data_IF_697357720754
#
_entry.id   IF_697357720754
#
_cell.length_a   1.000
_cell.length_b   1.000
_cell.length_c   1.000
_cell.angle_alpha   90.00
_cell.angle_beta   90.00
_cell.angle_gamma   90.00
#
_symmetry.space_group_name_H-M   'P 1'
#
loop_
_entity.id
_entity.type
_entity.pdbx_description
1 polymer ?
#
# COMPACT_ATOMS: atom_id res chain seq x y z
N UNK A 1 13.60 24.19 6.79
CA UNK A 1 12.31 23.71 7.24
C UNK A 1 11.59 23.07 6.01
N UNK A 2 11.12 21.38 6.39
CA UNK A 2 11.21 20.58 5.41
C UNK A 2 9.84 20.60 4.78
N UNK A 3 10.02 20.80 3.53
CA UNK A 3 8.69 20.76 2.56
C UNK A 3 8.18 19.13 1.57
N UNK A 4 7.18 19.22 2.04
CA UNK A 4 6.29 17.86 1.55
C UNK A 4 6.22 17.63 -0.17
N UNK A 5 6.86 16.96 -0.85
CA UNK A 5 6.14 16.85 -2.42
C UNK A 5 5.30 14.95 -2.75
N UNK A 6 4.55 15.94 -2.99
CA UNK A 6 3.89 14.13 -3.29
C UNK A 6 4.52 13.45 -4.41
N UNK A 7 5.09 14.45 -4.83
CA UNK A 7 6.43 13.48 -6.67
C UNK A 7 7.09 12.69 -5.88
N UNK A 8 7.57 13.00 -4.89
CA UNK A 8 8.39 11.58 -4.19
C UNK A 8 7.78 10.59 -3.25
N UNK A 9 6.92 10.30 -3.47
CA UNK A 9 5.71 9.12 -2.96
C UNK A 9 5.51 8.61 -3.88
N UNK A 10 6.21 7.43 -3.92
CA UNK A 10 6.25 6.46 -5.67
C UNK A 10 5.77 5.05 -5.10
N UNK A 11 4.61 4.29 -5.33
CA UNK A 11 4.64 2.79 -5.31
C UNK A 11 4.48 1.99 -6.42
N UNK A 12 4.97 0.76 -6.52
CA UNK A 12 5.19 0.04 -7.37
C UNK A 12 4.75 -1.02 -7.57
N UNK A 13 3.81 -1.48 -8.11
CA UNK A 13 3.49 -3.46 -7.75
C UNK A 13 3.79 -4.28 -9.74
N UNK A 14 4.67 -5.12 -8.81
CA UNK A 14 5.32 -6.32 -10.04
C UNK A 14 6.04 -5.53 -10.74
N UNK A 15 6.68 -4.35 -10.43
CA UNK A 15 8.11 -3.15 -12.00
C UNK A 15 6.99 -2.65 -12.08
N UNK A 16 6.10 -2.38 -11.97
CA UNK A 16 5.01 -1.22 -12.75
C UNK A 16 4.61 -0.11 -11.72
N UNK A 17 4.89 1.23 -11.87
CA UNK A 17 4.68 2.26 -10.96
C UNK A 17 3.26 2.82 -11.44
N UNK A 18 2.63 3.53 -9.93
CA UNK A 18 2.00 4.17 -10.28
C UNK A 18 1.97 5.37 -10.68
N UNK A 19 1.02 5.77 -11.75
CA UNK A 19 1.18 6.90 -12.49
C UNK A 19 -0.41 7.71 -12.30
N UNK A 20 -0.35 9.24 -12.26
CA UNK A 20 -1.46 9.93 -12.42
C UNK A 20 -2.28 9.39 -11.58
N UNK A 21 -1.89 9.99 -9.90
CA UNK A 21 -2.29 9.53 -8.46
C UNK A 21 -3.45 10.08 -8.34
N UNK A 22 -4.26 10.08 -7.91
CA UNK A 22 -5.56 11.04 -7.30
C UNK A 22 -4.81 12.03 -6.81
N UNK A 23 -5.70 13.34 -6.54
CA UNK A 23 -5.39 14.31 -5.31
C UNK A 23 -6.32 14.06 -3.96
N UNK A 24 -5.24 14.71 -3.20
CA UNK A 24 -5.94 14.05 -1.87
C UNK A 24 -4.78 12.26 -0.79
N UNK A 25 -5.88 11.76 -0.78
CA UNK A 25 -5.35 10.24 -0.37
C UNK A 25 -5.02 9.39 -1.66
N UNK A 26 -3.66 9.39 -1.93
CA UNK A 26 -3.01 8.38 -2.79
C UNK A 26 -2.77 7.36 -2.22
N UNK A 27 -2.14 6.87 -1.37
CA UNK A 27 -1.68 5.16 -1.21
C UNK A 27 -2.06 5.31 0.48
N UNK A 28 -2.51 4.07 0.63
CA UNK A 28 -3.02 3.80 2.04
C UNK A 28 -2.40 2.02 2.18
N UNK A 29 -2.07 2.15 3.37
CA UNK A 29 -0.84 0.67 3.34
C UNK A 29 -1.20 0.06 4.85
N UNK A 30 -2.06 -0.41 5.03
CA UNK A 30 -2.53 -1.09 6.53
C UNK A 30 -2.27 -2.18 6.83
N UNK A 31 -2.13 -2.73 7.84
CA UNK A 31 -2.37 -4.57 8.48
C UNK A 31 -3.33 -4.48 9.23
N UNK A 32 -3.83 -6.00 9.24
CA UNK A 32 -4.69 -6.55 8.99
C UNK A 32 -5.23 -6.46 10.94
N UNK A 33 -4.23 -6.70 11.50
CA UNK A 33 -4.20 -7.55 12.28
C UNK A 33 -2.80 -6.41 13.49
N UNK A 34 -2.89 -6.36 14.68
CA UNK A 34 -1.83 -5.71 15.50
C UNK A 34 -0.87 -7.11 15.76
N UNK A 35 0.55 -6.38 15.72
CA UNK A 35 1.36 -7.66 15.79
C UNK A 35 1.71 -8.16 17.18
N UNK A 36 1.44 -6.81 18.35
CA UNK A 36 1.53 -7.48 19.81
C UNK A 36 0.25 -7.11 20.44
N UNK A 37 -0.09 -8.51 20.90
CA UNK A 37 -1.80 -8.73 21.65
C UNK A 37 -1.29 -8.54 23.28
N UNK A 38 -2.22 -8.46 23.68
CA UNK A 38 -2.54 -8.14 25.01
C UNK A 38 -2.99 -9.60 25.80
N UNK A 39 -2.56 -10.06 26.54
CA UNK A 39 -3.17 -11.59 27.32
C UNK A 39 -3.35 -11.27 28.89
N UNK A 40 -4.34 -10.95 29.44
CA UNK A 40 -4.76 -11.37 30.85
C UNK A 40 -4.66 -12.14 31.51
N UNK A 41 -4.29 -12.50 32.44
CA UNK A 41 -4.75 -13.83 33.31
C UNK A 41 -5.83 -13.27 35.03
N UNK A 42 -6.54 -14.70 34.90
CA UNK A 42 -7.41 -14.67 36.12
C UNK A 42 -6.88 -13.90 36.98
N UNK A 43 -5.84 -14.23 37.44
CA UNK A 43 -4.82 -13.85 38.97
C UNK A 43 -4.15 -12.32 38.78
N UNK A 44 -4.63 -11.18 37.88
CA UNK A 44 -3.95 -9.99 37.34
C UNK A 44 -3.34 -10.08 37.18
N UNK A 45 -1.78 -11.45 36.34
CA UNK A 45 -1.01 -10.99 35.70
C UNK A 45 -0.96 -10.72 34.55
N UNK A 46 -0.47 -10.50 33.87
CA UNK A 46 -0.61 -10.38 31.81
C UNK A 46 0.59 -10.81 30.92
N UNK A 47 0.70 -10.69 30.05
CA UNK A 47 2.01 -11.04 28.76
C UNK A 47 1.48 -10.34 27.82
N UNK A 48 2.34 -10.09 26.75
CA UNK A 48 2.19 -10.30 25.76
C UNK A 48 2.65 -10.92 24.79
N UNK A 49 1.90 -10.81 23.89
CA UNK A 49 1.92 -12.10 22.32
C UNK A 49 2.07 -11.57 21.62
N UNK A 50 2.84 -12.34 20.68
CA UNK A 50 3.37 -11.50 19.66
C UNK A 50 2.64 -12.35 18.19
N UNK A 51 1.97 -11.80 17.51
CA UNK A 51 1.77 -12.23 15.83
C UNK A 51 2.14 -12.39 15.23
N UNK A 52 2.09 -13.85 14.37
CA UNK A 52 2.96 -14.17 13.50
C UNK A 52 2.41 -13.16 12.21
N UNK A 53 0.98 -12.88 12.07
CA UNK A 53 0.25 -12.31 10.99
C UNK A 53 0.50 -10.92 10.51
N UNK A 54 1.13 -11.20 9.21
CA UNK A 54 1.98 -10.05 9.18
C UNK A 54 1.15 -9.22 7.39
N UNK A 55 -0.03 -10.25 7.43
CA UNK A 55 -1.16 -9.99 6.39
C UNK A 55 -1.73 -8.61 6.47
N UNK A 56 -2.10 -7.76 5.46
CA UNK A 56 -2.53 -6.34 5.19
C UNK A 56 -3.63 -5.70 3.68
N UNK A 57 -3.50 -4.83 3.84
CA UNK A 57 -3.89 -4.29 2.73
C UNK A 57 -3.77 -3.05 2.34
N UNK A 58 -3.34 -3.00 0.49
CA UNK A 58 -2.63 -1.48 -0.05
C UNK A 58 -3.73 -1.02 -0.31
N UNK A 59 -4.56 0.53 -0.39
CA UNK A 59 -5.07 0.62 -1.13
C UNK A 59 -4.53 2.10 -2.54
N UNK A 60 -4.49 2.20 -3.23
CA UNK A 60 -3.99 3.07 -4.17
C UNK A 60 -5.25 3.36 -5.13
N UNK A 61 -5.32 4.71 -4.53
CA UNK A 61 -6.43 5.98 -5.94
C UNK A 61 -5.85 6.11 -6.97
N UNK A 62 -6.18 6.25 -8.67
CA UNK A 62 -5.17 6.59 -9.52
C UNK A 62 -6.63 7.45 -10.26
N UNK A 63 -6.21 8.20 -10.51
CA UNK A 63 -7.22 9.04 -11.82
C UNK A 63 -7.38 8.06 -12.96
N UNK A 64 -8.74 8.15 -13.29
CA UNK A 64 -8.94 7.47 -14.73
C UNK A 64 -8.37 7.21 -15.91
N UNK A 65 -7.77 8.37 -16.33
CA UNK A 65 -6.74 8.45 -17.51
C UNK A 65 -5.40 7.65 -16.94
N UNK A 66 -5.34 6.85 -15.94
CA UNK A 66 -3.78 6.59 -15.93
C UNK A 66 -3.78 5.15 -16.37
N UNK A 67 -2.19 5.53 -17.07
CA UNK A 67 -1.75 4.20 -18.08
C UNK A 67 -1.59 3.09 -17.61
N UNK A 68 -1.49 3.00 -15.85
CA UNK A 68 -1.16 1.92 -14.97
C UNK A 68 -2.11 1.14 -14.83
N UNK A 69 -3.77 1.74 -15.04
CA UNK A 69 -4.74 1.10 -15.09
C UNK A 69 -4.52 -0.55 -15.98
N UNK A 70 -4.16 -0.11 -17.42
CA UNK A 70 -4.15 -1.54 -18.33
C UNK A 70 -2.76 -2.54 -17.64
N UNK A 71 -1.76 -1.53 -17.23
CA UNK A 71 -0.59 -2.69 -17.08
C UNK A 71 -0.84 -3.50 -15.57
N UNK A 72 -1.30 -2.93 -14.65
CA UNK A 72 -2.00 -3.79 -13.35
C UNK A 72 -2.84 -4.76 -13.61
N UNK A 73 -3.89 -4.20 -14.53
CA UNK A 73 -4.93 -5.09 -14.87
C UNK A 73 -4.56 -6.80 -15.75
N UNK A 74 -3.38 -6.17 -16.73
CA UNK A 74 -3.00 -7.63 -17.17
C UNK A 74 -1.58 -7.92 -16.18
N UNK A 75 -1.29 -7.95 -15.20
CA UNK A 75 -0.75 -8.57 -14.23
C UNK A 75 -1.71 -9.01 -13.19
N UNK A 76 -2.84 -8.28 -13.30
CA UNK A 76 -4.01 -9.51 -12.57
C UNK A 76 -4.22 -10.62 -13.25
N UNK A 77 -4.53 -10.49 -14.43
CA UNK A 77 -4.82 -11.91 -15.54
C UNK A 77 -4.04 -12.44 -15.29
N UNK A 78 -2.76 -12.31 -14.94
CA UNK A 78 -1.70 -13.35 -15.02
C UNK A 78 -1.50 -14.28 -13.78
N UNK A 79 -2.81 -13.58 -12.66
CA UNK A 79 -2.66 -14.43 -11.46
C UNK A 79 -1.54 -15.09 -10.98
N UNK A 80 -0.33 -14.06 -10.29
CA UNK A 80 0.74 -14.42 -9.80
C UNK A 80 0.63 -13.59 -8.78
N UNK A 81 1.66 -13.66 -7.72
CA UNK A 81 1.77 -13.05 -6.46
C UNK A 81 2.79 -12.14 -7.20
N UNK A 82 2.90 -10.65 -6.68
CA UNK A 82 4.23 -10.06 -6.82
C UNK A 82 4.50 -8.70 -6.01
N UNK A 83 5.80 -8.35 -6.05
CA UNK A 83 6.11 -7.58 -4.92
C UNK A 83 5.11 -6.10 -5.10
N UNK A 84 5.02 -5.42 -4.06
CA UNK A 84 4.30 -4.43 -3.28
C UNK A 84 5.48 -3.54 -3.11
N UNK A 85 5.82 -2.44 -3.54
CA UNK A 85 6.82 -1.25 -2.87
C UNK A 85 6.00 0.25 -3.11
N UNK A 86 6.16 0.37 -2.05
CA UNK A 86 5.98 1.79 -1.30
C UNK A 86 7.05 2.51 -0.84
N UNK A 87 7.59 3.72 -1.71
CA UNK A 87 8.44 4.51 -1.19
C UNK A 87 8.41 6.31 -1.15
N UNK A 88 8.43 6.51 0.46
CA UNK A 88 8.57 8.34 0.76
C UNK A 88 9.86 8.61 0.73
N UNK A 89 10.34 9.94 -0.64
CA UNK A 89 11.71 10.17 -0.38
C UNK A 89 11.58 11.70 0.34
N UNK A 90 11.02 12.14 0.48
CA UNK A 90 10.56 13.17 1.96
C UNK A 90 11.66 12.94 2.93
N UNK A 91 11.69 14.06 3.89
CA UNK A 91 12.28 14.41 4.96
C UNK A 91 12.01 13.15 5.86
N UNK A 92 11.25 12.79 6.14
CA UNK A 92 10.63 11.73 7.11
C UNK A 92 10.95 9.93 6.51
N UNK A 93 11.39 9.52 5.48
CA UNK A 93 12.00 8.73 4.75
C UNK A 93 11.07 7.21 5.11
N UNK A 94 10.05 7.16 4.14
CA UNK A 94 9.85 5.71 4.54
C UNK A 94 9.47 4.95 3.70
N UNK A 95 9.85 3.43 3.85
CA UNK A 95 9.26 2.58 3.00
C UNK A 95 8.48 1.54 3.52
N UNK A 96 7.48 1.01 2.59
CA UNK A 96 6.59 0.41 3.05
C UNK A 96 6.48 -1.18 2.18
N UNK A 97 6.24 -2.11 2.30
CA UNK A 97 5.95 -3.30 1.06
C UNK A 97 5.65 -4.24 1.31
N UNK A 98 5.85 -5.48 0.99
CA UNK A 98 5.66 -6.91 0.81
C UNK A 98 6.08 -7.17 -0.58
N UNK A 99 6.67 -8.79 -0.21
CA UNK A 99 7.30 -9.41 -1.47
C UNK A 99 6.45 -10.34 -2.33
N UNK A 100 4.86 -10.58 -1.30
CA UNK A 100 3.96 -10.76 -2.07
C UNK A 100 2.65 -10.35 -2.15
N UNK A 101 2.05 -9.83 -3.25
CA UNK A 101 1.16 -9.01 -3.13
C UNK A 101 0.32 -9.43 -4.02
N UNK A 102 -1.22 -9.25 -3.96
CA UNK A 102 -2.16 -9.40 -5.00
C UNK A 102 -3.16 -8.48 -5.20
N UNK A 103 -3.61 -7.96 -6.84
CA UNK A 103 -4.93 -7.45 -6.97
C UNK A 103 -5.88 -8.20 -5.90
N UNK A 104 -6.96 -7.63 -5.56
CA UNK A 104 -7.43 -8.50 -4.63
C UNK A 104 -8.82 -8.72 -5.47
N UNK A 105 -9.24 -7.68 -6.65
CA UNK A 105 -10.34 -7.83 -7.50
C UNK A 105 -10.11 -6.64 -8.44
N UNK A 106 -10.48 -6.45 -9.75
CA UNK A 106 -10.28 -5.38 -10.52
C UNK A 106 -11.57 -4.82 -9.95
N UNK A 107 -11.05 -3.04 -10.32
CA UNK A 107 -11.86 -1.46 -9.56
C UNK A 107 -13.10 -1.70 -10.14
N UNK A 108 -14.70 -1.17 -9.08
CA UNK A 108 -15.32 -0.77 -10.55
C UNK A 108 -15.29 0.13 -11.21
N UNK A 109 -15.93 0.17 -12.80
CA UNK A 109 -15.68 0.27 -13.95
C UNK A 109 -17.09 1.63 -13.52
N UNK A 110 -16.38 2.67 -13.48
CA UNK A 110 -17.76 4.02 -13.18
C UNK A 110 -16.99 5.40 -14.17
N UNK A 111 -17.85 5.32 -15.26
CA UNK A 111 -17.74 6.93 -15.28
C UNK A 111 -18.56 7.74 -15.74
N UNK A 112 -18.30 9.00 -15.64
CA UNK A 112 -18.80 9.93 -15.53
C UNK A 112 -18.64 11.42 -16.33
N UNK A 113 -19.21 12.31 -16.64
CA UNK A 113 -18.79 13.67 -17.43
C UNK A 113 -17.64 14.00 -16.92
N UNK A 114 -17.23 14.01 -15.44
CA UNK A 114 -16.35 14.25 -14.76
C UNK A 114 -15.28 13.17 -14.61
N UNK A 115 -13.60 13.83 -14.52
CA UNK A 115 -13.03 13.05 -14.26
C UNK A 115 -12.77 12.16 -12.81
N UNK A 116 -12.93 10.53 -12.84
CA UNK A 116 -13.64 9.82 -11.46
C UNK A 116 -11.88 9.45 -11.55
N UNK A 117 -11.92 9.40 -9.94
CA UNK A 117 -11.14 8.57 -9.28
C UNK A 117 -11.14 6.75 -9.07
N UNK A 118 -10.66 6.04 -9.56
CA UNK A 118 -10.02 4.53 -9.31
C UNK A 118 -9.64 4.36 -8.48
N UNK A 119 -10.07 3.13 -7.70
CA UNK A 119 -9.47 2.59 -6.29
C UNK A 119 -8.89 1.41 -6.87
N UNK A 120 -7.52 0.87 -6.56
CA UNK A 120 -7.14 -0.29 -6.68
C UNK A 120 -6.69 -1.29 -5.02
N UNK A 121 -7.33 -1.96 -4.82
CA UNK A 121 -7.09 -2.81 -3.31
C UNK A 121 -6.19 -4.12 -3.76
N UNK A 122 -4.95 -4.06 -3.10
CA UNK A 122 -4.05 -5.34 -3.09
C UNK A 122 -4.63 -5.32 -1.57
N UNK A 123 -4.33 -7.04 -1.67
CA UNK A 123 -3.99 -7.89 -0.37
C UNK A 123 -2.60 -8.48 -0.40
N UNK A 124 -1.73 -8.32 0.62
CA UNK A 124 -0.30 -8.58 0.94
C UNK A 124 -0.37 -9.55 2.05
N UNK A 125 0.55 -10.48 2.31
CA UNK A 125 1.23 -11.67 2.90
C UNK A 125 2.54 -11.08 3.04
N UNK A 126 2.93 -10.77 4.38
CA UNK A 126 4.26 -10.63 5.00
C UNK A 126 4.83 -9.08 4.48
N UNK A 127 3.90 -8.17 4.79
CA UNK A 127 4.25 -6.64 4.50
C UNK A 127 5.39 -5.96 5.59
N UNK A 128 5.26 -4.78 6.07
CA UNK A 128 6.42 -4.11 6.56
C UNK A 128 6.58 -2.81 5.85
N UNK A 129 6.60 -1.80 7.08
CA UNK A 129 6.78 -0.49 7.21
C UNK A 129 8.03 -0.03 7.87
N UNK A 130 9.11 0.64 7.37
CA UNK A 130 10.44 1.56 7.64
C UNK A 130 10.21 2.91 7.72
N UNK A 131 10.57 3.47 9.06
CA UNK A 131 11.01 4.59 8.88
C UNK A 131 12.61 4.78 9.09
N UNK A 132 12.92 5.40 7.87
CA UNK A 132 14.68 5.44 7.93
C UNK A 132 14.77 6.68 8.58
N UNK A 133 13.96 7.82 8.61
CA UNK A 133 14.69 9.00 9.05
C UNK A 133 15.60 9.91 7.61
N UNK A 134 15.83 8.70 6.77
CA UNK A 134 16.56 9.69 5.50
C UNK A 134 15.46 10.41 4.62
N UNK A 135 16.97 11.34 4.21
CA UNK A 135 16.65 12.02 2.89
C UNK A 135 16.84 11.27 1.51
N UNK A 136 15.88 11.13 0.66
CA UNK A 136 16.30 10.05 -0.57
C UNK A 136 16.17 11.06 -1.21
N UNK A 137 17.45 11.58 -2.28
CA UNK A 137 17.36 12.17 -3.32
C UNK A 137 17.21 11.84 -4.50
#
# INVERSE_FOLDING_TARGET
MPIYNPEKVTLSWGGVAARAVANGEMFNFTFNNDIWNTYASIKGGGAFVKSLDKTGTCVVSLQDVSPTKAAWQALYEAGKPLPLLLIDRNSTGEVAGAKEAMLARPPALVKAQELTIVQFTFKFVDGYIIHTGQVFD
#
